data_IF_464605824298
#
_entry.id   IF_464605824298
#
_cell.length_a   1.000
_cell.length_b   1.000
_cell.length_c   1.000
_cell.angle_alpha   90.00
_cell.angle_beta   90.00
_cell.angle_gamma   90.00
#
_symmetry.space_group_name_H-M   'P 1'
#
loop_
_entity.id
_entity.type
_entity.pdbx_description
1 polymer ?
#
# COMPACT_ATOMS: atom_id res chain seq x y z
N UNK A 1 1.10 5.58 41.23
CA UNK A 1 0.47 4.31 40.58
C UNK A 1 1.26 4.03 38.88
N UNK A 2 2.19 3.39 38.95
CA UNK A 2 2.53 2.37 37.11
C UNK A 2 1.21 2.20 36.79
N UNK A 3 0.97 2.40 35.60
CA UNK A 3 -0.15 1.19 34.80
C UNK A 3 0.97 0.20 33.55
N UNK A 4 1.29 -0.98 34.88
CA UNK A 4 2.23 -1.74 34.36
C UNK A 4 1.20 -2.96 33.24
N UNK A 5 1.44 -2.32 32.24
CA UNK A 5 0.59 -3.20 30.70
C UNK A 5 0.83 -4.77 31.22
N UNK A 6 0.21 -5.70 31.78
CA UNK A 6 0.71 -6.74 31.28
C UNK A 6 1.26 -7.51 29.64
N UNK A 7 2.42 -7.20 29.41
CA UNK A 7 3.11 -8.02 28.17
C UNK A 7 1.79 -8.81 27.46
N UNK A 8 1.52 -8.23 26.23
CA UNK A 8 0.59 -9.39 25.54
C UNK A 8 1.96 -10.69 24.89
N UNK A 9 0.99 -11.66 25.17
CA UNK A 9 1.44 -13.35 24.46
C UNK A 9 2.20 -12.81 22.90
N UNK A 10 1.61 -11.95 22.45
CA UNK A 10 1.89 -11.15 21.09
C UNK A 10 2.72 -10.34 21.05
N UNK A 11 3.85 -10.11 20.13
CA UNK A 11 4.68 -9.18 20.27
C UNK A 11 4.24 -8.20 18.74
N UNK A 12 4.65 -7.46 18.57
CA UNK A 12 4.77 -6.34 16.97
C UNK A 12 5.64 -7.08 16.46
N UNK A 13 5.09 -7.18 14.77
CA UNK A 13 5.96 -7.88 13.91
C UNK A 13 7.30 -6.78 13.62
N UNK A 14 8.55 -6.85 14.05
CA UNK A 14 9.40 -5.89 13.72
C UNK A 14 9.79 -6.00 11.89
N UNK A 15 9.73 -7.21 10.81
CA UNK A 15 9.59 -7.20 9.62
C UNK A 15 8.93 -6.74 8.77
N UNK A 16 7.62 -6.87 9.26
CA UNK A 16 6.30 -6.60 8.69
C UNK A 16 6.58 -4.26 9.13
N UNK A 17 7.11 -4.24 10.46
CA UNK A 17 7.45 -2.96 10.86
C UNK A 17 8.24 -2.32 9.56
N UNK A 18 9.29 -2.89 9.78
CA UNK A 18 10.21 -2.44 8.89
C UNK A 18 9.76 -2.17 7.30
N UNK A 19 9.19 -3.36 6.46
CA UNK A 19 8.49 -3.00 5.16
C UNK A 19 7.70 -1.83 5.17
N UNK A 20 6.76 -1.86 6.04
CA UNK A 20 5.16 -0.84 5.92
C UNK A 20 6.70 0.92 6.14
N UNK A 21 7.32 0.75 6.93
CA UNK A 21 8.24 2.13 6.98
C UNK A 21 9.17 2.45 5.28
N UNK A 22 9.68 1.24 5.05
CA UNK A 22 10.63 1.32 3.98
C UNK A 22 9.35 1.70 2.62
N UNK A 23 8.01 1.33 2.64
CA UNK A 23 7.29 1.45 1.35
C UNK A 23 6.84 3.23 1.91
N UNK A 24 6.22 3.43 3.02
CA UNK A 24 5.99 4.50 3.38
C UNK A 24 7.23 5.73 2.90
N UNK A 25 8.28 5.67 2.69
CA UNK A 25 9.52 6.11 2.43
C UNK A 25 9.69 6.48 0.94
N UNK A 26 9.33 5.09 0.60
CA UNK A 26 9.43 5.03 -0.92
C UNK A 26 8.27 5.25 -1.87
N UNK A 27 6.72 5.54 -1.22
CA UNK A 27 5.69 5.95 -1.65
C UNK A 27 5.47 7.56 -2.44
N UNK A 28 6.36 8.22 -2.13
CA UNK A 28 6.26 9.60 -2.63
C UNK A 28 7.25 9.44 -3.50
N UNK A 29 8.18 8.90 -4.29
CA UNK A 29 9.12 8.38 -5.24
C UNK A 29 8.74 7.62 -6.19
N UNK A 30 7.76 6.84 -5.74
CA UNK A 30 7.00 5.68 -6.51
C UNK A 30 5.67 6.55 -7.36
N UNK A 31 5.09 7.58 -6.59
CA UNK A 31 3.67 8.61 -6.81
C UNK A 31 4.45 9.44 -8.15
N UNK A 32 5.34 9.97 -7.66
CA UNK A 32 6.34 11.14 -8.68
C UNK A 32 6.86 10.43 -9.65
N UNK A 33 7.23 8.94 -9.66
CA UNK A 33 7.30 8.07 -10.96
C UNK A 33 6.07 8.01 -11.91
N UNK A 34 5.29 7.81 -11.35
CA UNK A 34 4.06 7.57 -12.09
C UNK A 34 2.86 9.06 -12.44
N UNK A 35 3.29 9.55 -12.16
CA UNK A 35 3.13 11.29 -12.56
C UNK A 35 4.00 11.47 -13.63
N UNK A 36 5.28 11.38 -13.19
CA UNK A 36 6.35 11.49 -14.35
C UNK A 36 5.76 11.33 -15.75
N UNK A 37 5.91 9.82 -15.64
CA UNK A 37 5.23 8.84 -16.77
C UNK A 37 3.66 9.21 -17.57
N UNK A 38 2.82 9.53 -16.55
CA UNK A 38 1.76 10.02 -17.31
C UNK A 38 1.75 11.46 -17.87
N UNK A 39 2.58 12.51 -16.85
CA UNK A 39 2.85 13.52 -17.92
C UNK A 39 4.22 13.55 -18.99
N UNK A 40 4.71 12.58 -19.06
CA UNK A 40 6.32 12.66 -20.43
C UNK A 40 4.81 11.57 -21.57
N UNK A 41 3.66 11.12 -21.37
CA UNK A 41 2.80 10.25 -22.46
C UNK A 41 1.77 11.34 -22.62
N UNK A 42 1.59 12.16 -22.12
CA UNK A 42 0.73 12.88 -22.25
C UNK A 42 1.25 14.36 -23.07
N UNK A 43 2.71 14.78 -23.02
CA UNK A 43 3.24 15.64 -23.94
C UNK A 43 3.69 14.63 -25.56
N UNK A 44 3.88 13.54 -24.83
CA UNK A 44 4.50 12.85 -26.67
C UNK A 44 3.87 11.72 -27.31
N UNK A 45 2.54 11.27 -26.75
CA UNK A 45 1.47 10.52 -27.12
C UNK A 45 0.33 10.95 -27.08
N UNK A 46 -0.42 10.59 -28.33
CA UNK A 46 -2.24 11.56 -28.29
C UNK A 46 -2.88 10.70 -27.40
N UNK A 47 -2.98 11.93 -26.35
CA UNK A 47 -3.93 10.64 -25.25
C UNK A 47 -5.63 11.64 -25.42
N UNK A 48 -6.30 10.36 -25.61
CA UNK A 48 -7.92 10.85 -25.26
C UNK A 48 -8.05 11.57 -24.12
N UNK A 49 -8.51 12.84 -24.74
CA UNK A 49 -8.83 13.46 -23.18
C UNK A 49 -9.74 13.24 -22.00
N UNK A 50 -10.31 12.27 -22.38
CA UNK A 50 -11.64 11.76 -21.09
C UNK A 50 -10.67 10.30 -20.55
N UNK A 51 -10.20 9.78 -21.35
CA UNK A 51 -8.96 8.71 -20.54
C UNK A 51 -7.58 9.38 -19.87
N UNK A 52 -6.98 10.75 -19.93
CA UNK A 52 -5.69 11.07 -19.68
C UNK A 52 -6.73 11.80 -18.72
N UNK A 53 -7.79 12.40 -18.09
CA UNK A 53 -8.05 12.76 -16.94
C UNK A 53 -8.45 11.58 -15.52
N UNK A 54 -9.25 10.35 -16.05
CA UNK A 54 -9.43 9.38 -15.50
C UNK A 54 -8.15 8.76 -14.49
N UNK A 55 -6.66 8.51 -15.96
CA UNK A 55 -5.54 8.02 -15.07
C UNK A 55 -4.91 8.99 -14.11
N UNK A 56 -4.50 10.68 -14.17
CA UNK A 56 -4.58 11.56 -13.52
C UNK A 56 -5.13 10.98 -12.02
N UNK A 57 -6.94 11.28 -12.01
CA UNK A 57 -7.47 11.16 -11.10
C UNK A 57 -6.96 9.88 -10.27
N UNK A 58 -6.57 8.71 -11.22
CA UNK A 58 -6.40 7.62 -10.22
C UNK A 58 -4.66 7.53 -9.70
N UNK A 59 -3.68 8.12 -10.53
CA UNK A 59 -2.48 8.40 -9.74
C UNK A 59 -2.64 9.40 -8.65
N UNK A 60 -3.59 10.65 -8.30
CA UNK A 60 -3.41 10.83 -7.72
C UNK A 60 -4.52 10.63 -6.09
N UNK A 61 -5.54 9.50 -6.81
CA UNK A 61 -6.08 8.97 -5.58
C UNK A 61 -5.06 7.73 -4.91
N UNK A 62 -4.34 7.06 -5.20
CA UNK A 62 -3.40 6.34 -5.04
C UNK A 62 -2.31 6.63 -3.94
N UNK A 63 -1.99 8.33 -3.39
CA UNK A 63 -1.16 8.54 -2.87
C UNK A 63 -1.83 8.21 -1.35
N UNK A 64 -3.48 9.35 -1.15
CA UNK A 64 -4.09 9.14 0.34
C UNK A 64 -4.30 7.14 0.20
N UNK A 65 -4.58 6.78 -0.55
CA UNK A 65 -5.34 5.09 -0.14
C UNK A 65 -3.99 4.36 0.45
N UNK A 66 -3.24 4.87 -0.19
CA UNK A 66 -1.60 3.93 0.58
C UNK A 66 -1.59 5.01 1.64
N UNK A 67 -1.03 5.46 1.91
CA UNK A 67 -1.01 6.68 3.16
C UNK A 67 -1.79 6.24 4.19
N UNK A 68 -3.11 5.99 4.09
CA UNK A 68 -4.27 5.30 5.01
C UNK A 68 -3.70 3.59 5.28
N UNK A 69 -3.58 3.10 4.41
CA UNK A 69 -3.24 1.72 4.32
C UNK A 69 -2.08 1.84 5.35
N UNK A 70 -0.70 1.91 5.26
CA UNK A 70 0.79 1.76 5.51
C UNK A 70 -0.22 2.60 7.20
N UNK A 71 -0.03 3.56 7.61
CA UNK A 71 -0.78 4.17 8.65
C UNK A 71 -1.90 3.07 9.73
N UNK A 72 -2.76 2.33 8.71
CA UNK A 72 -3.67 1.71 9.63
C UNK A 72 -2.89 0.19 9.87
N UNK A 73 -1.73 -0.39 9.26
CA UNK A 73 -0.84 -0.96 9.25
C UNK A 73 -0.13 -0.78 10.20
N UNK A 74 1.03 -0.07 10.07
CA UNK A 74 1.31 0.50 11.50
C UNK A 74 1.12 0.29 12.94
N UNK A 75 -0.29 1.40 12.93
CA UNK A 75 -1.08 1.06 14.48
C UNK A 75 -1.55 -0.21 14.74
N UNK A 76 -1.71 -1.20 13.58
CA UNK A 76 -2.70 -2.68 13.92
C UNK A 76 -0.96 -3.03 14.25
N UNK A 77 0.24 -3.11 13.83
CA UNK A 77 1.33 -3.65 14.22
C UNK A 77 1.92 -3.21 15.07
N UNK A 78 1.72 -2.34 15.60
CA UNK A 78 2.66 -1.67 17.14
C UNK A 78 1.45 -1.43 17.90
N UNK A 79 0.59 -1.64 17.90
CA UNK A 79 -0.42 -1.49 18.92
C UNK A 79 -1.27 -3.18 19.13
N UNK A 80 -0.60 -3.74 18.70
CA UNK A 80 -1.52 -5.22 18.33
C UNK A 80 -2.71 -5.23 18.75
N UNK A 81 -3.28 -4.62 17.20
CA UNK A 81 -4.88 -4.64 17.78
C UNK A 81 -5.23 -4.67 16.25
N UNK A 82 -6.78 -5.55 16.51
CA UNK A 82 -7.37 -6.07 15.39
C UNK A 82 -7.80 -5.11 14.80
N UNK A 83 -9.06 -4.28 15.21
CA UNK A 83 -9.51 -2.86 14.25
C UNK A 83 -8.99 -2.40 13.33
N UNK A 84 -7.29 -1.62 13.90
CA UNK A 84 -6.79 -0.89 12.73
C UNK A 84 -5.96 -2.46 11.68
N UNK A 85 -5.61 -3.37 12.34
CA UNK A 85 -5.54 -4.33 10.98
C UNK A 85 -6.23 -5.02 10.00
N UNK A 86 -7.77 -4.88 10.44
CA UNK A 86 -8.82 -5.35 9.45
C UNK A 86 -8.76 -4.32 8.69
N UNK A 87 -8.69 -3.14 8.88
CA UNK A 87 -8.54 -1.80 7.77
C UNK A 87 -7.59 -1.83 7.16
N UNK A 88 -6.30 -2.18 7.51
CA UNK A 88 -5.07 -2.26 6.70
C UNK A 88 -5.24 -3.66 5.57
N UNK A 89 -6.21 -5.11 6.42
CA UNK A 89 -6.38 -5.89 5.10
C UNK A 89 -7.29 -5.75 4.19
N UNK A 90 -8.22 -4.79 4.46
CA UNK A 90 -9.27 -4.31 3.67
C UNK A 90 -8.90 -3.53 2.39
N UNK A 91 -8.17 -2.50 2.93
CA UNK A 91 -7.55 -1.36 2.09
C UNK A 91 -6.48 -2.49 1.79
N UNK A 92 -5.64 -3.56 1.56
CA UNK A 92 -4.42 -3.77 1.20
C UNK A 92 -5.32 -4.70 -0.11
N UNK A 93 -6.67 -5.06 0.08
CA UNK A 93 -6.96 -5.77 -1.55
C UNK A 93 -7.48 -4.75 -2.35
N UNK A 94 -7.52 -3.11 -2.25
CA UNK A 94 -7.60 -2.30 -3.18
C UNK A 94 -6.45 -1.84 -3.75
N UNK A 95 -4.93 -2.25 -3.44
CA UNK A 95 -3.97 -1.72 -4.03
C UNK A 95 -3.71 -2.77 -5.21
N UNK A 96 -3.88 -4.48 -5.22
CA UNK A 96 -3.73 -5.00 -6.70
C UNK A 96 -4.70 -4.10 -7.63
N UNK A 97 -6.06 -3.59 -7.44
CA UNK A 97 -6.24 -3.37 -8.70
C UNK A 97 -6.23 -1.91 -9.21
N UNK A 98 -5.73 -0.90 -8.16
CA UNK A 98 -5.45 0.47 -8.40
C UNK A 98 -3.35 0.29 -9.76
N UNK A 99 -3.18 -0.77 -8.84
CA UNK A 99 -1.48 -0.80 -9.55
C UNK A 99 -1.85 -1.77 -11.07
N UNK A 100 -2.74 -2.78 -10.71
CA UNK A 100 -2.83 -3.54 -11.92
C UNK A 100 -3.85 -2.43 -13.37
N UNK A 101 -4.29 -1.39 -12.81
CA UNK A 101 -4.72 -0.11 -14.20
C UNK A 101 -3.65 -0.23 -14.49
N UNK A 102 -2.72 0.55 -14.11
CA UNK A 102 -1.40 1.01 -14.31
C UNK A 102 -0.56 -0.07 -15.00
N UNK A 103 -0.46 -0.83 -14.68
CA UNK A 103 0.59 -1.98 -15.09
C UNK A 103 -0.29 -2.41 -16.74
N UNK A 104 -1.62 -2.87 -16.48
CA UNK A 104 -2.31 -3.35 -17.54
C UNK A 104 -3.71 -2.52 -18.41
N UNK A 105 -4.32 -1.98 -17.77
CA UNK A 105 -5.55 -1.07 -18.10
C UNK A 105 -5.09 0.34 -18.64
N UNK A 106 -4.10 0.74 -18.28
CA UNK A 106 -3.30 2.61 -18.47
C UNK A 106 -3.40 2.48 -20.51
N UNK A 107 -4.10 3.83 -21.15
CA UNK A 107 -3.97 3.71 -22.01
C UNK A 107 -3.11 3.77 -23.08
N UNK A 108 -1.49 3.76 -22.75
CA UNK A 108 -0.26 3.47 -22.72
C UNK A 108 0.62 3.21 -21.69
N UNK A 109 0.75 1.72 -21.79
CA UNK A 109 1.93 1.55 -20.83
C UNK A 109 3.16 1.25 -21.25
N UNK A 110 3.95 1.78 -20.70
CA UNK A 110 5.69 2.05 -20.44
C UNK A 110 5.72 0.61 -19.65
N UNK A 111 7.36 0.26 -19.76
CA UNK A 111 7.58 -1.03 -19.44
C UNK A 111 8.13 -0.20 -18.02
N UNK A 112 7.99 1.13 -17.50
CA UNK A 112 8.45 2.03 -16.24
C UNK A 112 7.73 1.97 -15.11
N UNK A 113 6.14 1.48 -15.73
CA UNK A 113 4.83 1.58 -15.40
C UNK A 113 4.78 -0.04 -14.78
N UNK A 114 5.44 -0.70 -15.51
CA UNK A 114 5.31 -2.18 -15.31
C UNK A 114 6.09 -2.73 -14.57
N UNK A 115 7.36 -2.23 -13.95
CA UNK A 115 8.21 -2.49 -13.11
C UNK A 115 7.88 -1.83 -12.08
N UNK A 116 7.40 -0.58 -12.08
CA UNK A 116 7.31 0.03 -10.46
C UNK A 116 6.35 -0.46 -10.09
N UNK A 117 4.97 -0.47 -10.22
CA UNK A 117 3.97 -1.32 -9.97
C UNK A 117 4.23 -2.89 -9.60
N UNK A 118 5.30 -3.76 -10.42
CA UNK A 118 5.37 -5.32 -9.67
C UNK A 118 5.82 -4.73 -8.27
N UNK A 119 6.97 -4.10 -8.47
CA UNK A 119 7.94 -4.27 -7.22
C UNK A 119 7.24 -3.39 -5.77
N UNK A 120 6.02 -2.24 -6.86
CA UNK A 120 5.57 -2.31 -5.23
C UNK A 120 4.35 -3.20 -4.93
N UNK A 121 3.75 -4.31 -5.71
CA UNK A 121 2.73 -5.40 -5.41
C UNK A 121 3.70 -6.10 -4.81
N UNK A 122 4.57 -6.40 -4.91
CA UNK A 122 5.33 -7.33 -4.42
C UNK A 122 5.28 -7.25 -3.30
N UNK A 123 6.21 -5.81 -2.67
CA UNK A 123 6.25 -5.76 -1.62
C UNK A 123 4.90 -5.56 -0.43
N UNK A 124 3.99 -5.20 -1.68
CA UNK A 124 2.66 -4.96 -0.72
C UNK A 124 1.74 -6.29 -0.14
N UNK A 125 2.13 -7.51 -0.94
CA UNK A 125 1.61 -8.73 -1.01
C UNK A 125 2.41 -9.13 0.25
N UNK A 126 3.80 -9.07 0.44
CA UNK A 126 4.81 -9.95 1.70
C UNK A 126 3.99 -9.06 2.81
N UNK A 127 3.70 -7.72 2.51
CA UNK A 127 3.02 -6.89 4.07
C UNK A 127 2.47 -7.92 4.15
N UNK A 128 1.01 -7.83 3.51
CA UNK A 128 -0.51 -8.12 3.49
C UNK A 128 -0.27 -9.85 3.90
N UNK A 129 0.46 -10.63 3.74
CA UNK A 129 0.71 -12.21 4.25
C UNK A 129 1.30 -12.09 5.64
N UNK A 130 2.27 -11.04 5.53
CA UNK A 130 3.06 -10.89 7.46
C UNK A 130 1.48 -10.43 8.44
N UNK A 131 0.86 -9.25 8.11
CA UNK A 131 -0.54 -8.68 8.70
C UNK A 131 -1.60 -9.48 8.86
N UNK A 132 -1.95 -10.69 7.89
CA UNK A 132 -2.61 -11.64 7.79
C UNK A 132 -2.08 -12.88 9.52
N UNK A 133 -1.02 -13.15 9.40
CA UNK A 133 -0.26 -13.87 10.41
C UNK A 133 -0.55 -13.27 11.37
N UNK A 134 -0.14 -11.91 11.95
CA UNK A 134 -0.35 -11.10 12.75
C UNK A 134 -1.90 -11.61 13.68
N UNK A 135 -2.74 -11.04 12.57
CA UNK A 135 -4.14 -10.94 13.00
C UNK A 135 -4.59 -12.47 13.49
N UNK A 136 -4.13 -13.26 13.31
CA UNK A 136 -4.59 -14.66 13.24
C UNK A 136 -3.98 -14.81 14.71
N UNK A 137 -3.01 -14.77 15.01
CA UNK A 137 -1.98 -14.64 15.95
C UNK A 137 -2.47 -14.10 17.37
N UNK A 138 -2.50 -12.86 17.03
CA UNK A 138 -4.00 -12.02 18.43
C UNK A 138 -5.16 -12.45 18.59
N UNK A 139 -5.55 -12.95 17.11
CA UNK A 139 -7.16 -13.13 17.83
C UNK A 139 -6.85 -15.08 18.25
N UNK A 140 -6.01 -15.64 18.21
CA UNK A 140 -5.84 -17.04 19.06
C UNK A 140 -4.86 -16.96 20.21
N UNK A 141 -4.44 -15.84 20.60
CA UNK A 141 -4.02 -15.58 21.90
C UNK A 141 -4.23 -14.29 22.84
N UNK A 142 -5.84 -14.06 22.16
CA UNK A 142 -6.36 -12.62 22.96
C UNK A 142 -7.63 -13.12 23.16
N UNK A 143 -8.16 -13.87 22.32
CA UNK A 143 -9.53 -14.69 22.40
C UNK A 143 -9.11 -16.24 23.80
#
# INVERSE_FOLDING_TARGET
>A
MSFQRKPSPVQPSLPLQMLLSFQETALPLMVVANLGSLAYKGWLLPYPRSAFSVEIALAVLQLPIEMLRLLFGSKGNLLESIPPLVVYVVMSLLTPFLSAFFMVWQTYVLALDQWIHAVFLALSGVQFLMAVNLAVQLIRFRI
#
